data_IF_571298515875
#
_entry.id   IF_571298515875
#
_cell.length_a   1.000
_cell.length_b   1.000
_cell.length_c   1.000
_cell.angle_alpha   90.00
_cell.angle_beta   90.00
_cell.angle_gamma   90.00
#
_symmetry.space_group_name_H-M   'P 1'
#
loop_
_entity.id
_entity.type
_entity.pdbx_description
1 polymer ?
#
# COMPACT_ATOMS: atom_id res chain seq x y z
N UNK A 1 9.76 -7.11 -6.38
CA UNK A 1 8.73 -7.06 -6.04
C UNK A 1 8.01 -8.57 -6.03
N UNK A 2 7.46 -9.44 -7.01
CA UNK A 2 6.33 -10.68 -6.74
C UNK A 2 7.10 -11.33 -5.53
N UNK A 3 8.36 -11.85 -5.91
CA UNK A 3 9.10 -12.64 -4.43
C UNK A 3 8.83 -12.36 -3.39
N UNK A 4 9.37 -10.90 -3.15
CA UNK A 4 9.27 -9.96 -1.86
C UNK A 4 8.14 -9.92 -1.33
N UNK A 5 7.09 -9.90 -2.25
CA UNK A 5 5.05 -9.92 -1.82
C UNK A 5 5.40 -11.29 -1.35
N UNK A 6 4.91 -12.37 -1.94
CA UNK A 6 4.98 -13.58 -1.52
C UNK A 6 5.14 -14.07 -0.03
N UNK A 7 7.02 -13.28 0.07
CA UNK A 7 7.59 -13.49 1.07
C UNK A 7 6.84 -12.35 2.30
N UNK A 8 6.61 -11.53 2.40
CA UNK A 8 6.00 -10.97 3.24
C UNK A 8 4.41 -11.32 3.28
N UNK A 9 4.02 -12.23 2.49
CA UNK A 9 2.33 -12.70 2.60
C UNK A 9 2.36 -13.96 3.49
N UNK A 10 3.53 -15.08 2.91
CA UNK A 10 4.32 -15.78 3.87
C UNK A 10 4.26 -15.72 5.44
N UNK A 11 4.88 -14.97 5.35
CA UNK A 11 5.16 -14.14 6.79
C UNK A 11 4.64 -13.50 7.43
N UNK A 12 3.12 -13.48 7.33
CA UNK A 12 2.02 -12.82 7.94
C UNK A 12 0.90 -13.91 7.86
N UNK A 13 1.34 -15.33 7.03
CA UNK A 13 0.48 -16.56 7.37
C UNK A 13 -0.55 -16.40 6.80
N UNK A 14 -0.73 -16.37 5.55
CA UNK A 14 -1.36 -16.06 4.47
C UNK A 14 -1.79 -17.67 3.68
N UNK A 15 -3.05 -17.57 3.67
CA UNK A 15 -2.98 -19.03 2.95
C UNK A 15 -3.44 -19.03 1.64
N UNK A 16 -3.69 -17.73 1.04
CA UNK A 16 -4.37 -17.26 -0.10
C UNK A 16 -3.58 -15.80 -0.73
N UNK A 17 -2.73 -15.92 -1.89
CA UNK A 17 -2.14 -14.67 -2.64
C UNK A 17 -2.65 -14.56 -3.94
N UNK A 18 -3.54 -13.31 -4.30
CA UNK A 18 -3.77 -13.20 -5.73
C UNK A 18 -3.16 -11.91 -6.46
N UNK A 19 -2.57 -11.89 -7.83
CA UNK A 19 -2.13 -10.99 -8.29
C UNK A 19 -3.16 -10.60 -9.69
N UNK A 20 -3.50 -9.05 -9.78
CA UNK A 20 -4.96 -9.38 -10.67
C UNK A 20 -4.35 -7.92 -11.29
N UNK A 21 -4.16 -7.92 -12.55
CA UNK A 21 -3.76 -6.61 -13.75
C UNK A 21 -5.42 -6.12 -13.82
N UNK A 22 -5.69 -5.01 -13.01
CA UNK A 22 -6.56 -4.18 -13.79
C UNK A 22 -6.19 -3.64 -14.65
N UNK A 23 -7.39 -3.64 -15.89
CA UNK A 23 -7.16 -3.30 -16.94
C UNK A 23 -8.14 -2.06 -17.12
N UNK A 24 -8.69 -1.71 -16.23
CA UNK A 24 -9.94 -0.68 -16.33
C UNK A 24 -9.59 0.85 -15.86
N UNK A 25 -9.85 1.71 -16.88
CA UNK A 25 -10.16 3.64 -16.69
C UNK A 25 -10.91 3.35 -15.55
N UNK A 26 -11.00 3.85 -14.27
CA UNK A 26 -11.78 4.97 -13.35
C UNK A 26 -11.93 5.52 -13.41
N UNK A 27 -13.42 5.88 -13.47
CA UNK A 27 -13.54 7.23 -12.83
C UNK A 27 -12.98 8.43 -12.55
N UNK A 28 -13.34 9.95 -12.77
CA UNK A 28 -11.69 10.81 -11.84
C UNK A 28 -12.62 11.74 -11.61
N UNK A 29 -13.77 11.79 -11.34
CA UNK A 29 -14.44 13.21 -11.29
C UNK A 29 -14.36 13.47 -9.80
N UNK A 30 -14.75 12.72 -8.62
CA UNK A 30 -14.61 12.69 -7.69
C UNK A 30 -13.69 12.50 -6.75
N UNK A 31 -12.20 12.76 -7.24
CA UNK A 31 -10.97 12.30 -6.74
C UNK A 31 -10.97 12.83 -5.48
N UNK A 32 -9.16 13.35 -4.60
CA UNK A 32 -8.68 14.42 -3.55
C UNK A 32 -8.27 15.85 -4.48
N UNK A 33 -8.12 15.73 -5.70
CA UNK A 33 -7.43 16.68 -6.93
C UNK A 33 -7.65 16.08 -8.13
N UNK A 34 -7.19 16.89 -9.12
CA UNK A 34 -7.22 16.71 -10.73
C UNK A 34 -5.56 15.72 -10.41
N UNK A 35 -4.61 16.26 -9.64
CA UNK A 35 -3.82 15.41 -9.78
C UNK A 35 -3.46 13.86 -9.33
N UNK A 36 -4.87 13.39 -8.99
CA UNK A 36 -4.99 11.94 -8.98
C UNK A 36 -5.40 11.42 -9.92
N UNK A 37 -6.51 12.10 -11.05
CA UNK A 37 -6.83 11.22 -11.77
C UNK A 37 -5.81 10.44 -12.41
N UNK A 38 -5.03 10.78 -12.64
CA UNK A 38 -3.82 9.73 -13.40
C UNK A 38 -3.60 8.24 -12.66
N UNK A 39 -3.82 8.31 -11.29
CA UNK A 39 -4.05 7.31 -10.80
C UNK A 39 -5.22 6.27 -10.54
N UNK A 40 -6.41 6.74 -11.45
CA UNK A 40 -7.49 5.76 -11.98
C UNK A 40 -6.85 5.18 -12.96
N UNK A 41 -5.98 4.80 -13.68
CA UNK A 41 -5.16 4.23 -14.65
C UNK A 41 -4.74 2.52 -14.25
N UNK A 42 -5.28 2.18 -15.12
CA UNK A 42 -4.65 0.71 -15.38
C UNK A 42 -3.92 -0.20 -14.08
N UNK A 43 -4.45 -0.87 -12.70
CA UNK A 43 -3.15 -1.11 -11.82
C UNK A 43 -2.94 -2.24 -11.52
N UNK A 44 -1.91 -2.79 -10.80
CA UNK A 44 -2.00 -4.13 -10.39
C UNK A 44 -1.98 -4.11 -9.36
N UNK A 45 -3.00 -4.69 -8.69
CA UNK A 45 -3.65 -5.28 -7.57
C UNK A 45 -3.39 -6.30 -6.80
N UNK A 46 -2.58 -6.68 -6.31
CA UNK A 46 -2.19 -7.57 -5.22
C UNK A 46 -3.30 -7.95 -4.00
N UNK A 47 -4.27 -8.70 -3.98
CA UNK A 47 -4.38 -9.24 -2.88
C UNK A 47 -3.70 -10.73 -2.19
N UNK A 48 -4.27 -10.43 -0.46
CA UNK A 48 -4.01 -11.35 0.45
C UNK A 48 -4.79 -12.23 1.55
N UNK A 49 -5.13 -12.69 1.99
CA UNK A 49 -6.40 -13.50 2.67
C UNK A 49 -5.49 -13.17 4.13
N UNK A 50 -4.50 -12.40 4.96
CA UNK A 50 -4.11 -12.11 5.42
C UNK A 50 -4.02 -10.42 5.92
N UNK A 51 -4.59 -10.22 6.95
CA UNK A 51 -4.44 -8.41 7.20
C UNK A 51 -3.04 -7.78 7.83
N UNK A 52 -2.49 -6.47 7.14
CA UNK A 52 -1.57 -5.71 7.81
C UNK A 52 -2.04 -5.79 9.61
N UNK A 53 -0.88 -5.68 10.03
CA UNK A 53 -0.49 -5.55 11.91
C UNK A 53 -0.04 -4.11 11.75
N UNK A 54 -0.82 -3.65 13.17
CA UNK A 54 0.08 -2.24 13.23
C UNK A 54 1.72 -1.96 12.75
N UNK A 55 2.43 -2.95 13.46
CA UNK A 55 3.51 -3.17 13.33
C UNK A 55 4.42 -3.05 11.70
N UNK A 56 3.01 -3.73 10.76
CA UNK A 56 3.85 -3.68 9.17
C UNK A 56 3.29 -2.27 8.48
N UNK A 57 2.21 -1.20 9.30
CA UNK A 57 2.31 -0.24 9.08
C UNK A 57 3.00 0.56 8.93
N UNK A 58 3.79 0.76 10.33
CA UNK A 58 4.48 1.66 10.31
C UNK A 58 6.27 1.52 10.23
N UNK A 59 6.13 -0.10 9.91
CA UNK A 59 7.40 -0.23 9.16
C UNK A 59 7.54 0.22 7.58
N UNK A 60 6.32 0.26 6.77
CA UNK A 60 6.06 0.29 5.52
C UNK A 60 6.18 2.35 5.35
N UNK A 61 6.33 2.91 6.45
CA UNK A 61 5.95 4.56 6.41
C UNK A 61 7.68 4.98 7.04
N UNK A 62 8.58 4.31 7.75
CA UNK A 62 9.74 3.75 7.79
C UNK A 62 10.38 3.82 6.74
N UNK A 63 10.30 4.44 5.38
CA UNK A 63 10.88 3.86 4.08
C UNK A 63 12.75 4.08 4.32
N UNK A 64 13.64 3.30 4.23
CA UNK A 64 14.90 3.49 4.82
C UNK A 64 15.21 3.63 5.88
N UNK A 65 14.56 3.12 7.18
CA UNK A 65 14.77 3.01 8.66
C UNK A 65 14.99 1.53 9.05
N UNK A 66 16.14 1.12 9.13
CA UNK A 66 16.51 -0.12 9.40
C UNK A 66 15.73 -0.60 11.09
N UNK A 67 14.80 -1.13 10.88
CA UNK A 67 14.20 -1.37 12.50
C UNK A 67 14.23 -2.68 12.28
N UNK A 68 14.14 -3.88 11.44
CA UNK A 68 14.06 -5.38 11.97
C UNK A 68 15.77 -5.86 12.23
N UNK A 69 16.36 -5.39 13.57
CA UNK A 69 17.42 -6.15 14.04
C UNK A 69 16.99 -7.10 15.27
N UNK A 70 15.85 -6.99 15.44
CA UNK A 70 15.97 -7.59 17.06
C UNK A 70 14.41 -8.85 16.49
N UNK A 71 13.90 -8.86 15.68
CA UNK A 71 12.96 -9.86 15.03
C UNK A 71 13.67 -11.12 14.25
N UNK A 72 14.18 -12.38 15.21
CA UNK A 72 14.93 -13.36 15.17
C UNK A 72 14.12 -14.46 13.87
N UNK A 73 12.89 -14.58 13.75
CA UNK A 73 12.03 -15.42 12.79
C UNK A 73 11.28 -14.56 11.89
N UNK A 74 11.73 -13.50 11.67
CA UNK A 74 10.58 -13.34 10.31
C UNK A 74 11.88 -12.89 9.51
N UNK A 75 12.04 -13.18 8.17
CA UNK A 75 12.58 -13.49 7.13
C UNK A 75 12.55 -12.49 6.03
N UNK A 76 13.05 -11.00 6.75
CA UNK A 76 12.79 -9.52 6.58
C UNK A 76 13.97 -8.46 6.73
N UNK A 77 15.08 -8.91 7.29
CA UNK A 77 16.09 -8.84 7.84
C UNK A 77 16.81 -7.20 7.31
N UNK A 78 16.32 -6.59 6.16
CA UNK A 78 16.57 -5.33 5.78
C UNK A 78 15.56 -4.66 5.50
N UNK A 79 14.36 -4.35 5.53
CA UNK A 79 13.17 -3.40 5.19
C UNK A 79 13.05 -3.24 3.70
N UNK A 80 14.03 -3.50 3.04
CA UNK A 80 14.07 -3.29 1.43
C UNK A 80 12.78 -4.12 0.88
N UNK A 81 12.17 -4.72 0.95
CA UNK A 81 11.32 -5.92 0.08
C UNK A 81 9.89 -4.91 -0.14
N UNK A 82 9.74 -3.67 0.38
CA UNK A 82 8.44 -3.32 0.21
C UNK A 82 9.19 -2.26 -1.32
N UNK A 83 10.32 -1.27 -0.88
CA UNK A 83 11.13 -0.45 -2.30
C UNK A 83 10.73 -1.20 -3.44
N UNK A 84 11.10 -1.96 -3.20
CA UNK A 84 10.85 -2.95 -4.73
C UNK A 84 9.46 -2.67 -5.36
N UNK A 85 8.50 -2.07 -5.14
CA UNK A 85 7.23 -1.73 -5.53
C UNK A 85 7.56 -0.46 -6.32
N UNK A 86 7.90 0.23 -5.73
CA UNK A 86 8.39 1.84 -6.70
C UNK A 86 8.83 1.39 -7.75
N UNK A 87 9.57 0.29 -7.97
CA UNK A 87 9.89 -0.28 -9.83
C UNK A 87 8.47 -0.21 -10.54
N UNK A 88 7.58 -0.29 -10.31
CA UNK A 88 6.20 -0.69 -10.80
C UNK A 88 5.37 0.22 -10.74
N UNK A 89 5.20 1.35 -9.57
CA UNK A 89 4.01 2.69 -9.23
C UNK A 89 4.96 3.54 -8.43
N UNK A 90 4.76 4.89 -8.51
CA UNK A 90 5.68 5.79 -7.77
C UNK A 90 4.24 6.14 -6.81
N UNK A 91 3.10 5.65 -6.93
CA UNK A 91 2.44 5.98 -5.81
C UNK A 91 1.78 4.42 -5.44
N UNK A 92 2.11 3.82 -4.91
CA UNK A 92 1.57 2.29 -4.02
C UNK A 92 0.39 2.88 -3.07
N UNK A 93 -0.29 1.97 -3.18
CA UNK A 93 -1.72 2.19 -2.27
C UNK A 93 -1.85 0.95 -1.68
N UNK A 94 -2.56 0.92 -0.65
CA UNK A 94 -2.84 -0.43 0.26
C UNK A 94 -4.29 -0.28 1.05
N UNK A 95 -4.78 -1.14 1.27
CA UNK A 95 -6.47 -1.60 2.12
C UNK A 95 -5.90 -2.44 3.00
N UNK A 96 -6.52 -2.51 3.84
CA UNK A 96 -6.13 -3.10 5.43
C UNK A 96 -7.57 -3.06 6.28
N UNK A 97 -7.95 -4.00 7.01
CA UNK A 97 -8.94 -3.68 8.11
C UNK A 97 -8.95 -2.35 8.30
N UNK A 98 -10.15 -1.94 7.64
CA UNK A 98 -10.79 -0.40 8.02
C UNK A 98 -10.12 1.15 7.59
N UNK A 99 -9.31 0.63 7.35
CA UNK A 99 -8.20 1.51 6.99
C UNK A 99 -7.42 1.39 5.69
N UNK A 100 -7.54 2.48 5.17
CA UNK A 100 -6.99 2.88 3.34
C UNK A 100 -5.40 3.37 4.04
N UNK A 101 -4.28 2.69 3.66
CA UNK A 101 -2.81 3.13 4.10
C UNK A 101 -2.41 3.39 2.70
N UNK A 102 -1.27 4.51 2.73
CA UNK A 102 -0.57 5.06 2.47
C UNK A 102 -0.78 5.62 0.66
N UNK A 103 -1.25 6.41 0.14
CA UNK A 103 -0.65 7.11 -1.27
C UNK A 103 0.34 8.37 -1.09
N UNK A 104 0.90 8.15 -2.23
CA UNK A 104 1.91 9.47 -2.74
C UNK A 104 1.08 10.46 -2.90
N UNK A 105 1.00 11.33 -1.75
CA UNK A 105 0.57 12.90 -1.66
C UNK A 105 1.97 14.17 -2.38
N UNK A 106 0.90 14.89 -3.55
CA UNK A 106 1.76 15.90 -3.64
C UNK A 106 2.48 16.68 -2.81
N UNK A 107 1.95 16.84 -1.51
CA UNK A 107 2.73 17.31 -0.38
C UNK A 107 3.39 16.59 0.77
N UNK A 108 4.21 15.79 0.43
CA UNK A 108 4.84 14.06 0.99
C UNK A 108 5.90 14.92 1.52
N UNK A 109 6.39 14.55 2.51
CA UNK A 109 8.10 14.84 2.81
C UNK A 109 8.65 14.10 3.39
N UNK A 110 10.05 13.93 3.26
CA UNK A 110 10.47 12.78 4.02
C UNK A 110 10.27 11.88 5.51
N UNK A 111 9.55 13.09 6.10
CA UNK A 111 8.99 12.66 7.08
C UNK A 111 7.70 11.87 7.52
N UNK A 112 6.78 12.32 6.00
CA UNK A 112 5.27 11.79 6.02
C UNK A 112 5.38 11.89 4.54
N UNK A 113 5.95 10.52 4.06
CA UNK A 113 6.19 9.90 2.73
C UNK A 113 4.61 9.79 1.94
N UNK A 114 3.56 9.26 2.53
CA UNK A 114 1.74 9.74 2.35
C UNK A 114 0.93 10.02 3.11
N UNK A 115 -0.18 9.81 3.00
CA UNK A 115 -1.30 9.40 4.09
C UNK A 115 -1.75 8.52 3.86
N UNK A 116 -2.78 8.71 5.37
CA UNK A 116 -3.98 7.01 5.65
C UNK A 116 -5.51 7.97 6.24
N UNK A 117 -6.21 7.67 5.49
CA UNK A 117 -7.52 7.48 5.40
C UNK A 117 -8.56 6.54 6.07
N UNK A 118 -9.20 6.56 7.00
CA UNK A 118 -10.36 5.89 7.49
C UNK A 118 -11.61 5.48 6.20
N UNK A 119 -11.42 4.65 5.42
CA UNK A 119 -12.61 4.67 4.92
C UNK A 119 -14.35 3.96 5.72
N UNK A 120 -14.60 5.65 6.07
CA UNK A 120 -16.00 5.37 6.51
C UNK A 120 -16.96 5.64 5.38
N UNK A 121 -18.26 5.80 5.50
CA UNK A 121 -19.02 6.32 5.00
C UNK A 121 -19.39 7.53 4.53
N UNK A 122 -18.45 8.60 5.57
CA UNK A 122 -18.39 10.07 4.92
C UNK A 122 -17.13 10.36 3.82
N UNK A 123 -16.13 9.36 4.17
CA UNK A 123 -15.09 9.39 3.27
C UNK A 123 -15.45 8.87 1.65
N UNK A 124 -16.37 7.61 1.53
CA UNK A 124 -16.44 7.02 0.32
C UNK A 124 -17.81 7.93 -0.27
N UNK A 125 -18.71 8.79 0.59
CA UNK A 125 -19.69 9.47 -0.08
C UNK A 125 -18.72 10.90 -0.33
N UNK A 126 -18.04 11.26 -0.25
CA UNK A 126 -17.01 12.47 -0.41
C UNK A 126 -16.50 12.07 -1.74
N UNK A 127 -16.00 11.06 -1.75
CA UNK A 127 -14.49 10.71 -2.65
C UNK A 127 -15.17 8.98 -3.64
N UNK A 128 -16.37 9.24 -4.30
CA UNK A 128 -17.01 8.08 -4.61
C UNK A 128 -16.03 7.35 -5.69
N UNK A 129 -14.85 8.30 -6.01
CA UNK A 129 -13.76 7.35 -6.84
C UNK A 129 -12.21 7.08 -6.33
N UNK A 130 -12.75 7.11 -5.08
CA UNK A 130 -11.58 6.32 -4.44
C UNK A 130 -11.79 5.57 -3.77
#
# INVERSE_FOLDING_TARGET
MVKEVLQNVDDAGAGLVCFMRDRWQHPAKATFSEKWNILQSPALCIYSNSSFQQQDIESIQHLGVRGKQDQHDVTGKYGLGFDTVYHFTDCPAFLTKDTTHLYYMPTATTEKPGSMFAVDTEFTKNFPDI
#
